data_IF_871110003902
#
_entry.id   IF_871110003902
#
_cell.length_a   1.000
_cell.length_b   1.000
_cell.length_c   1.000
_cell.angle_alpha   90.00
_cell.angle_beta   90.00
_cell.angle_gamma   90.00
#
_symmetry.space_group_name_H-M   'P 1'
#
loop_
_entity.id
_entity.type
_entity.pdbx_description
1 polymer ?
#
# COMPACT_ATOMS: atom_id res chain seq x y z
N UNK A 1 -19.60 -16.23 -23.42
CA UNK A 1 -18.53 -17.54 -22.21
C UNK A 1 -18.54 -19.15 -22.43
N UNK A 2 -17.82 -19.62 -23.32
CA UNK A 2 -18.63 -21.26 -24.05
C UNK A 2 -17.37 -22.17 -23.46
N UNK A 3 -18.13 -23.09 -22.52
CA UNK A 3 -17.28 -24.15 -21.94
C UNK A 3 -18.08 -23.81 -19.93
N UNK A 4 -17.50 -25.49 -19.16
CA UNK A 4 -18.00 -25.26 -18.24
C UNK A 4 -16.99 -24.16 -17.43
N UNK A 5 -17.56 -23.61 -16.71
CA UNK A 5 -17.58 -22.10 -15.48
C UNK A 5 -15.90 -23.27 -14.86
N UNK A 6 -14.65 -22.32 -14.27
CA UNK A 6 -13.84 -23.12 -13.41
C UNK A 6 -14.90 -22.50 -11.83
N UNK A 7 -14.83 -24.17 -11.47
CA UNK A 7 -15.29 -24.24 -9.78
C UNK A 7 -15.05 -23.01 -9.05
N UNK A 8 -13.58 -22.39 -9.61
CA UNK A 8 -13.43 -21.41 -8.87
C UNK A 8 -12.17 -20.65 -9.88
N UNK A 9 -12.45 -19.17 -9.48
CA UNK A 9 -11.06 -18.77 -10.05
C UNK A 9 -9.40 -18.53 -9.46
N UNK A 10 -9.90 -19.29 -8.53
CA UNK A 10 -8.31 -19.41 -7.76
C UNK A 10 -7.45 -19.88 -8.40
N UNK A 11 -5.84 -19.32 -8.07
CA UNK A 11 -4.90 -20.08 -8.37
C UNK A 11 -3.88 -20.36 -7.43
N UNK A 12 -4.12 -21.66 -6.97
CA UNK A 12 -3.65 -22.10 -5.96
C UNK A 12 -2.21 -22.22 -5.48
N UNK A 13 -1.43 -22.14 -6.68
CA UNK A 13 0.63 -21.73 -6.50
C UNK A 13 0.49 -20.09 -5.99
N UNK A 14 -0.57 -19.48 -6.54
CA UNK A 14 -0.59 -18.07 -6.05
C UNK A 14 -1.08 -17.76 -4.68
N UNK A 15 -2.38 -18.40 -4.59
CA UNK A 15 -2.11 -18.06 -3.10
C UNK A 15 -1.73 -18.42 -2.11
N UNK A 16 -0.64 -19.58 -1.98
CA UNK A 16 0.73 -20.17 -1.28
C UNK A 16 1.52 -19.18 -1.23
N UNK A 17 2.09 -18.77 -2.17
CA UNK A 17 2.82 -17.49 -2.71
C UNK A 17 2.29 -16.52 -1.46
N UNK A 18 0.98 -15.96 -1.80
CA UNK A 18 0.52 -14.79 -0.82
C UNK A 18 0.51 -14.75 0.65
N UNK A 19 0.15 -16.37 0.77
CA UNK A 19 0.16 -16.76 2.09
C UNK A 19 1.58 -16.51 3.10
N UNK A 20 2.34 -17.65 2.18
CA UNK A 20 4.02 -17.63 3.03
C UNK A 20 4.28 -16.41 2.80
N UNK A 21 4.27 -15.29 2.20
CA UNK A 21 4.80 -14.30 2.17
C UNK A 21 4.31 -13.10 3.27
N UNK A 22 2.90 -13.02 3.22
CA UNK A 22 2.06 -12.30 4.59
C UNK A 22 2.76 -13.15 6.19
N UNK A 23 3.05 -14.23 6.22
CA UNK A 23 3.63 -14.81 7.82
C UNK A 23 5.14 -14.86 7.86
N UNK A 24 5.78 -14.75 6.49
CA UNK A 24 7.24 -14.15 6.60
C UNK A 24 7.27 -12.69 7.13
N UNK A 25 6.48 -11.93 6.86
CA UNK A 25 6.45 -10.09 7.14
C UNK A 25 5.98 -10.17 8.16
N UNK A 26 5.09 -10.68 8.52
CA UNK A 26 4.97 -10.21 9.62
C UNK A 26 5.64 -10.99 11.10
N UNK A 27 6.43 -12.01 10.97
CA UNK A 27 7.27 -12.58 11.64
C UNK A 27 8.77 -11.86 12.12
N UNK A 28 9.28 -11.28 10.46
CA UNK A 28 9.97 -10.50 10.36
C UNK A 28 10.09 -8.81 10.82
N UNK A 29 8.97 -8.80 11.03
CA UNK A 29 8.32 -7.23 11.57
C UNK A 29 8.20 -7.35 13.01
N UNK A 30 8.26 -8.54 13.65
CA UNK A 30 7.84 -8.67 14.98
C UNK A 30 9.46 -9.39 15.61
N UNK A 31 9.97 -9.63 15.00
CA UNK A 31 11.13 -9.92 15.41
C UNK A 31 12.08 -8.51 15.36
N UNK A 32 11.91 -7.72 14.19
CA UNK A 32 12.67 -6.34 14.32
C UNK A 32 11.91 -4.84 14.67
N UNK A 33 11.59 -5.50 15.68
CA UNK A 33 10.38 -4.55 16.58
C UNK A 33 11.43 -3.46 17.06
N UNK A 34 11.11 -2.39 17.36
CA UNK A 34 11.75 -1.20 17.81
C UNK A 34 11.36 -0.32 18.97
N UNK A 35 11.69 -0.02 20.27
CA UNK A 35 10.65 1.39 20.66
C UNK A 35 11.13 2.69 19.87
N UNK A 36 10.06 3.23 19.87
CA UNK A 36 9.97 4.24 19.55
C UNK A 36 8.64 5.28 19.79
N UNK A 37 8.12 6.13 18.86
CA UNK A 37 6.82 7.27 19.24
C UNK A 37 6.36 6.99 17.67
N UNK A 38 5.11 7.19 17.46
CA UNK A 38 3.70 6.74 16.74
C UNK A 38 3.23 8.68 16.39
N UNK A 39 3.21 9.13 15.42
CA UNK A 39 2.57 10.21 15.32
C UNK A 39 1.68 10.17 14.17
N UNK A 40 0.65 11.04 14.12
CA UNK A 40 -0.48 11.14 13.28
C UNK A 40 -0.70 12.07 12.50
N UNK A 41 -0.98 11.88 11.45
CA UNK A 41 -0.48 13.50 10.18
C UNK A 41 -2.03 12.98 9.27
N UNK A 42 -2.45 14.28 8.99
CA UNK A 42 -3.30 15.06 7.61
C UNK A 42 -3.32 15.51 7.22
N UNK A 43 -3.38 15.45 5.68
CA UNK A 43 -2.63 16.85 4.70
C UNK A 43 -4.03 16.60 3.61
N UNK A 44 -5.25 17.35 3.52
CA UNK A 44 -5.60 17.29 1.68
C UNK A 44 -5.34 17.43 0.79
N UNK A 45 -5.38 16.24 -0.23
CA UNK A 45 -4.58 16.42 -1.61
C UNK A 45 -5.94 16.41 -2.33
N UNK A 46 -7.09 17.12 -2.77
CA UNK A 46 -8.29 17.10 -3.51
C UNK A 46 -7.66 16.75 -5.02
N UNK A 47 -6.85 17.62 -5.42
CA UNK A 47 -6.24 17.31 -6.98
C UNK A 47 -5.74 16.12 -7.22
N UNK A 48 -5.00 15.19 -6.51
CA UNK A 48 -4.40 13.71 -6.91
C UNK A 48 -5.22 13.03 -7.31
N UNK A 49 -6.78 13.02 -7.12
CA UNK A 49 -7.43 11.70 -7.06
C UNK A 49 -8.83 12.48 -7.80
N UNK A 50 -10.14 11.43 -7.98
CA UNK A 50 -11.16 12.29 -8.70
C UNK A 50 -12.51 11.13 -8.11
N UNK A 51 -13.44 11.02 -8.07
CA UNK A 51 -14.73 10.33 -7.99
C UNK A 51 -15.21 10.30 -10.10
N UNK A 52 -15.10 9.15 -10.02
CA UNK A 52 -15.38 9.25 -11.58
C UNK A 52 -16.84 8.93 -11.48
N UNK A 53 -17.43 8.59 -10.95
CA UNK A 53 -18.71 8.74 -11.06
C UNK A 53 -20.17 10.40 -9.96
N UNK A 54 -21.13 10.20 -10.65
CA UNK A 54 -22.09 11.16 -9.98
C UNK A 54 -22.71 10.53 -9.03
N UNK A 55 -23.38 11.28 -7.95
CA UNK A 55 -22.75 12.46 -7.71
C UNK A 55 -20.95 12.28 -6.76
N UNK A 56 -20.15 13.55 -7.47
CA UNK A 56 -18.78 13.32 -7.06
C UNK A 56 -18.32 13.22 -5.57
N UNK A 57 -18.31 12.14 -4.93
CA UNK A 57 -17.97 12.46 -3.25
C UNK A 57 -16.87 11.69 -2.88
N UNK A 58 -16.03 11.90 -2.73
CA UNK A 58 -14.49 11.18 -2.53
C UNK A 58 -14.42 11.69 -1.13
N UNK A 59 -13.01 11.04 -0.27
CA UNK A 59 -12.24 11.81 0.88
C UNK A 59 -11.34 12.21 0.19
N UNK A 60 -10.89 13.53 0.63
CA UNK A 60 -10.19 14.36 0.22
C UNK A 60 -8.74 14.23 0.80
N UNK A 61 -8.88 13.80 2.16
CA UNK A 61 -7.60 13.60 3.01
C UNK A 61 -6.52 12.55 2.91
N UNK A 62 -5.32 12.69 2.93
CA UNK A 62 -4.43 12.09 2.71
C UNK A 62 -3.65 11.56 4.25
N UNK A 63 -3.96 10.85 5.18
CA UNK A 63 -3.40 10.48 6.37
C UNK A 63 -2.35 9.39 6.34
N UNK A 64 -1.52 10.12 7.19
CA UNK A 64 -0.13 9.02 8.04
C UNK A 64 0.02 8.91 9.28
N UNK A 65 0.44 7.61 9.63
CA UNK A 65 0.90 7.41 10.52
C UNK A 65 2.34 7.07 10.43
N UNK A 66 3.17 7.66 11.49
CA UNK A 66 5.00 8.01 11.54
C UNK A 66 5.49 7.13 12.58
N UNK A 67 5.89 5.88 12.21
CA UNK A 67 6.77 5.54 13.62
C UNK A 67 8.27 5.93 13.30
N UNK A 68 8.74 6.76 14.00
CA UNK A 68 10.15 7.12 14.94
C UNK A 68 10.85 6.08 15.90
N UNK A 69 11.79 5.39 15.49
CA UNK A 69 12.84 4.57 16.01
C UNK A 69 13.56 5.28 17.16
N UNK A 70 13.68 5.14 18.32
CA UNK A 70 14.62 5.86 19.48
C UNK A 70 16.13 5.41 18.95
N UNK A 71 16.32 4.66 18.53
CA UNK A 71 17.84 4.04 17.86
C UNK A 71 18.07 4.98 16.82
N UNK A 72 17.63 5.77 16.04
CA UNK A 72 17.73 6.61 15.10
C UNK A 72 17.53 5.97 14.17
N UNK A 73 17.17 4.57 13.74
CA UNK A 73 16.94 3.88 12.69
C UNK A 73 16.19 4.33 11.67
N UNK A 74 16.11 4.08 10.13
CA UNK A 74 15.15 4.38 9.44
C UNK A 74 13.59 4.67 9.94
N UNK A 75 12.69 5.40 9.71
CA UNK A 75 11.60 5.86 9.91
C UNK A 75 10.42 4.88 9.00
N UNK A 76 9.09 4.55 9.63
CA UNK A 76 7.69 3.56 9.15
C UNK A 76 7.05 4.18 8.77
N UNK A 77 6.64 4.81 7.96
CA UNK A 77 5.39 5.50 7.55
C UNK A 77 4.14 4.80 6.94
N UNK A 78 3.23 4.68 7.14
CA UNK A 78 1.94 3.81 6.69
C UNK A 78 0.86 5.24 6.41
N UNK A 79 0.65 5.14 5.32
CA UNK A 79 -0.25 6.18 4.79
C UNK A 79 -1.62 5.70 3.91
N UNK A 80 -2.78 6.11 4.30
CA UNK A 80 -3.86 6.02 3.74
C UNK A 80 -4.88 6.77 2.86
N UNK A 81 -4.47 6.73 1.59
CA UNK A 81 -5.13 7.40 0.04
C UNK A 81 -6.21 6.47 -0.34
N UNK A 82 -7.08 7.10 -0.28
CA UNK A 82 -8.73 6.53 -0.98
C UNK A 82 -8.51 6.87 -2.40
N UNK A 83 -7.80 5.70 -2.65
CA UNK A 83 -7.03 5.23 -4.22
C UNK A 83 -7.56 4.33 -4.92
N UNK A 84 -7.66 3.84 -6.39
CA UNK A 84 -7.58 3.35 -6.95
C UNK A 84 -5.89 2.84 -7.65
N UNK A 85 -5.55 1.64 -7.24
CA UNK A 85 -3.95 1.28 -8.32
C UNK A 85 -4.48 0.75 -9.45
N UNK A 86 -5.00 1.62 -10.26
CA UNK A 86 -5.24 0.76 -11.53
C UNK A 86 -4.63 2.14 -12.84
N UNK A 87 -3.29 3.28 -12.57
CA UNK A 87 -2.81 3.27 -13.28
C UNK A 87 -2.08 2.56 -14.94
N UNK A 88 -2.21 1.68 -14.31
CA UNK A 88 -1.23 0.15 -15.64
C UNK A 88 -2.63 -0.33 -16.02
N UNK A 89 -4.07 0.10 -15.96
CA UNK A 89 -4.67 0.06 -17.15
C UNK A 89 -5.24 -1.19 -17.76
N UNK A 90 -5.14 -2.54 -17.22
CA UNK A 90 -5.55 -3.28 -17.81
C UNK A 90 -4.04 -4.22 -18.46
N UNK A 91 -2.62 -3.94 -18.27
CA UNK A 91 -1.39 -4.30 -19.39
C UNK A 91 -1.82 -5.52 -18.31
N UNK A 92 -0.75 -6.45 -19.48
CA UNK A 92 -0.44 -7.87 -18.94
C UNK A 92 0.87 -7.96 -18.12
N UNK A 93 1.03 -6.96 -17.20
CA UNK A 93 2.14 -6.87 -16.22
C UNK A 93 2.47 -6.97 -14.86
N UNK A 94 2.91 -7.63 -14.34
CA UNK A 94 2.59 -7.69 -12.66
C UNK A 94 3.33 -6.08 -12.00
N UNK A 95 2.56 -5.69 -11.95
CA UNK A 95 3.00 -4.29 -10.89
C UNK A 95 2.14 -4.02 -9.56
N UNK A 96 2.21 -3.19 -8.76
CA UNK A 96 2.02 -2.64 -7.47
C UNK A 96 1.68 -1.22 -8.00
N UNK A 97 1.48 -0.80 -9.27
CA UNK A 97 0.90 0.61 -9.76
C UNK A 97 1.43 1.91 -9.12
N UNK A 98 1.14 2.68 -9.27
CA UNK A 98 1.79 4.14 -8.47
C UNK A 98 1.99 3.71 -6.77
N UNK A 99 1.22 2.98 -6.13
CA UNK A 99 1.76 2.88 -4.52
C UNK A 99 3.00 2.29 -4.64
N UNK A 100 3.56 1.27 -5.44
CA UNK A 100 4.82 1.52 -5.47
C UNK A 100 5.81 2.61 -5.74
N UNK A 101 5.78 3.54 -6.64
CA UNK A 101 6.79 4.51 -6.87
C UNK A 101 6.44 5.52 -5.96
N UNK A 102 5.06 5.98 -4.92
CA UNK A 102 4.77 6.74 -4.37
C UNK A 102 5.66 6.43 -2.91
N UNK A 103 6.07 5.09 -2.39
CA UNK A 103 6.86 4.55 -1.35
C UNK A 103 8.59 4.99 -2.26
N UNK A 104 8.89 4.52 -3.21
CA UNK A 104 10.21 4.93 -3.70
C UNK A 104 10.30 6.01 -3.80
N UNK A 105 9.06 7.28 -4.03
CA UNK A 105 9.59 8.60 -3.97
C UNK A 105 9.71 9.49 -2.84
N UNK A 106 9.36 8.36 -1.50
CA UNK A 106 9.05 8.43 -0.24
C UNK A 106 10.81 8.32 0.16
N UNK A 107 10.69 6.99 0.08
CA UNK A 107 12.23 6.90 0.66
C UNK A 107 12.90 7.61 -0.03
N UNK A 108 13.59 8.29 -1.18
CA UNK A 108 13.94 8.97 -1.97
C UNK A 108 14.15 10.23 -1.52
N UNK A 109 13.07 11.01 -1.09
CA UNK A 109 13.10 12.51 -0.95
C UNK A 109 13.04 12.27 0.80
N UNK A 110 12.75 11.55 1.43
CA UNK A 110 12.39 11.50 3.22
C UNK A 110 13.56 10.55 4.22
N UNK A 111 14.13 9.55 2.89
CA UNK A 111 14.88 8.63 3.90
C UNK A 111 13.96 7.68 4.60
N UNK A 112 12.36 7.63 4.23
CA UNK A 112 11.59 6.84 4.93
C UNK A 112 11.20 5.62 4.58
N UNK A 113 11.05 4.93 5.12
CA UNK A 113 10.52 3.33 4.48
C UNK A 113 8.98 3.76 4.93
N UNK A 114 8.30 2.89 3.68
CA UNK A 114 6.47 3.22 3.87
C UNK A 114 5.55 2.16 3.85
N UNK A 115 3.98 1.49 4.17
CA UNK A 115 3.38 1.19 3.72
C UNK A 115 1.83 1.12 3.22
#
# INVERSE_FOLDING_TARGET
>A
MWGPLPKSGRNKKYMAIVHNGIKKVIREAYMNKKDGSIFYGKKEAPEIQRDSRLPHVFCKDLTRLRFVPKDGSTEVWMLNFASHTENMLGKPIVSADFACYLRRGILDMAGAESI
#
